data_IF_752842234256
#
_entry.id   IF_752842234256
#
_cell.length_a   1.000
_cell.length_b   1.000
_cell.length_c   1.000
_cell.angle_alpha   90.00
_cell.angle_beta   90.00
_cell.angle_gamma   90.00
#
_symmetry.space_group_name_H-M   'P 1'
#
loop_
_entity.id
_entity.type
_entity.pdbx_description
1 polymer ?
#
# COMPACT_ATOMS: atom_id res chain seq x y z
N UNK A 1 9.20 -0.90 -53.74
CA UNK A 1 8.48 -1.64 -52.66
C UNK A 1 7.30 -1.69 -53.17
N UNK A 2 7.10 -3.46 -52.84
CA UNK A 2 6.08 -3.72 -53.54
C UNK A 2 4.62 -3.26 -52.51
N UNK A 3 3.38 -3.81 -53.35
CA UNK A 3 2.11 -2.97 -52.68
C UNK A 3 1.66 -3.71 -51.51
N UNK A 4 2.27 -5.49 -51.83
CA UNK A 4 2.48 -6.65 -50.81
C UNK A 4 2.90 -6.78 -49.38
N UNK A 5 3.87 -5.53 -49.83
CA UNK A 5 4.62 -5.94 -48.37
C UNK A 5 3.86 -4.77 -47.69
N UNK A 6 3.05 -3.94 -48.02
CA UNK A 6 2.13 -2.70 -47.27
C UNK A 6 0.90 -3.59 -46.56
N UNK A 7 0.10 -4.42 -47.33
CA UNK A 7 -0.79 -5.21 -46.97
C UNK A 7 -0.19 -6.01 -45.55
N UNK A 8 0.66 -6.64 -45.28
CA UNK A 8 1.25 -7.93 -44.90
C UNK A 8 1.59 -6.91 -43.28
N UNK A 9 1.83 -5.99 -43.67
CA UNK A 9 2.24 -4.91 -42.34
C UNK A 9 0.94 -4.38 -41.46
N UNK A 10 -0.02 -4.48 -42.61
CA UNK A 10 -1.95 -3.75 -42.47
C UNK A 10 -2.11 -5.08 -41.44
N UNK A 11 -2.49 -6.32 -41.83
CA UNK A 11 -2.50 -7.47 -41.45
C UNK A 11 -2.10 -8.00 -39.88
N UNK A 12 -0.88 -7.66 -39.26
CA UNK A 12 -0.60 -8.14 -37.77
C UNK A 12 -1.30 -7.23 -37.20
N UNK A 13 -1.77 -5.92 -36.87
CA UNK A 13 -2.29 -5.33 -36.31
C UNK A 13 -3.90 -5.19 -36.20
N UNK A 14 -4.65 -6.19 -36.77
CA UNK A 14 -5.82 -6.15 -37.17
C UNK A 14 -6.23 -7.55 -36.28
N UNK A 15 -5.54 -8.83 -35.75
CA UNK A 15 -6.28 -10.11 -35.41
C UNK A 15 -5.62 -10.16 -33.77
N UNK A 16 -5.46 -8.69 -33.30
CA UNK A 16 -5.19 -9.49 -31.84
C UNK A 16 -7.40 -9.36 -31.25
N UNK A 17 -6.99 -10.51 -30.87
CA UNK A 17 -8.51 -10.83 -30.51
C UNK A 17 -8.92 -9.86 -29.30
N UNK A 18 -10.11 -9.73 -29.45
CA UNK A 18 -10.83 -8.63 -28.51
C UNK A 18 -10.87 -9.06 -27.12
N UNK A 19 -9.93 -9.03 -25.94
CA UNK A 19 -9.59 -9.10 -24.61
C UNK A 19 -11.60 -8.86 -24.24
N UNK A 20 -12.12 -9.07 -23.54
CA UNK A 20 -13.09 -9.47 -22.88
C UNK A 20 -12.41 -10.03 -21.29
N UNK A 21 -13.15 -8.73 -20.30
CA UNK A 21 -12.03 -8.75 -19.44
C UNK A 21 -12.77 -9.98 -18.88
N UNK A 22 -12.34 -10.70 -17.41
CA UNK A 22 -13.08 -11.63 -17.20
C UNK A 22 -14.25 -11.05 -16.35
N UNK A 23 -15.38 -11.23 -15.76
CA UNK A 23 -15.99 -10.86 -15.04
C UNK A 23 -15.63 -10.60 -13.63
N UNK A 24 -15.23 -9.17 -12.59
CA UNK A 24 -14.84 -9.39 -11.66
C UNK A 24 -16.01 -9.66 -10.32
N UNK A 25 -15.67 -10.97 -9.90
CA UNK A 25 -16.63 -11.01 -8.75
C UNK A 25 -16.60 -9.80 -7.18
N UNK A 26 -17.42 -9.26 -7.09
CA UNK A 26 -16.98 -8.47 -5.93
C UNK A 26 -16.54 -8.86 -4.91
N UNK A 27 -15.33 -8.91 -4.42
CA UNK A 27 -14.82 -9.48 -3.63
C UNK A 27 -15.54 -9.51 -1.99
N UNK A 28 -15.59 -10.49 -1.51
CA UNK A 28 -16.87 -10.72 -0.23
C UNK A 28 -15.42 -10.62 0.84
N UNK A 29 -14.28 -9.33 0.39
CA UNK A 29 -14.14 -8.97 1.73
C UNK A 29 -14.16 -8.81 3.13
N UNK A 30 -13.95 -9.58 4.50
CA UNK A 30 -13.97 -9.09 5.47
C UNK A 30 -14.05 -7.38 5.66
N UNK A 31 -14.98 -6.92 6.38
CA UNK A 31 -14.69 -5.61 6.73
C UNK A 31 -14.86 -5.42 8.29
N UNK A 32 -13.13 -5.42 8.85
CA UNK A 32 -13.34 -5.56 10.25
C UNK A 32 -12.87 -4.14 10.60
N UNK A 33 -13.54 -3.82 11.69
CA UNK A 33 -13.45 -2.15 12.40
C UNK A 33 -12.02 -1.88 12.63
N UNK A 34 -11.30 -0.83 12.27
CA UNK A 34 -9.99 -0.46 13.04
C UNK A 34 -10.57 -0.15 14.86
N UNK A 35 -9.05 -0.39 15.51
CA UNK A 35 -8.98 -0.36 17.17
C UNK A 35 -9.08 0.60 16.98
N UNK A 36 -8.24 1.92 16.38
CA UNK A 36 -7.91 3.15 16.92
C UNK A 36 -9.52 4.22 16.44
N UNK A 37 -10.00 4.01 15.37
CA UNK A 37 -10.87 4.90 15.47
C UNK A 37 -12.41 4.47 15.10
N UNK A 38 -12.52 2.83 15.38
CA UNK A 38 -13.53 2.24 15.34
C UNK A 38 -14.45 2.34 13.68
N UNK A 39 -14.14 2.95 13.24
CA UNK A 39 -14.53 2.90 11.43
C UNK A 39 -14.23 1.49 10.74
N UNK A 40 -14.97 1.25 9.96
CA UNK A 40 -14.82 -0.15 9.04
C UNK A 40 -13.59 0.35 8.01
N UNK A 41 -12.83 -0.66 7.98
CA UNK A 41 -11.57 -0.97 6.97
C UNK A 41 -11.95 -1.41 5.28
N UNK A 42 -12.49 -0.21 4.59
CA UNK A 42 -12.67 -0.52 3.24
C UNK A 42 -12.24 -1.20 2.64
N UNK A 43 -10.66 -0.42 2.47
CA UNK A 43 -9.40 -1.12 1.84
C UNK A 43 -8.48 -2.22 2.63
N UNK A 44 -9.22 -3.12 3.16
CA UNK A 44 -7.86 -3.99 3.75
C UNK A 44 -6.88 -4.51 3.51
N UNK A 45 -6.26 -4.36 2.25
CA UNK A 45 -5.01 -4.08 1.62
C UNK A 45 -4.03 -3.61 1.94
N UNK A 46 -4.13 -2.07 1.97
CA UNK A 46 -3.44 -0.65 2.54
C UNK A 46 -3.93 -0.96 4.27
N UNK A 47 -4.47 -2.04 4.98
CA UNK A 47 -4.39 -1.95 6.15
C UNK A 47 -3.25 -2.56 6.51
N UNK A 48 -2.50 -2.04 7.92
CA UNK A 48 -1.95 -2.19 8.68
C UNK A 48 -2.11 -2.76 9.94
N UNK A 49 -0.89 -3.94 10.14
CA UNK A 49 -1.32 -4.49 11.77
C UNK A 49 -1.24 -3.53 12.95
N UNK A 50 -2.24 -3.64 13.65
CA UNK A 50 -1.75 -3.06 15.12
C UNK A 50 -0.86 -3.65 15.65
N UNK A 51 -0.05 -3.26 16.54
CA UNK A 51 1.18 -3.65 16.94
C UNK A 51 0.76 -4.05 18.30
N UNK A 52 -0.35 -4.01 19.38
CA UNK A 52 -0.64 -4.28 20.60
C UNK A 52 -1.63 -5.97 20.57
N UNK A 53 -2.65 -5.58 19.35
CA UNK A 53 -3.97 -6.20 18.88
C UNK A 53 -3.80 -7.51 18.05
N UNK A 54 -3.04 -7.31 16.93
CA UNK A 54 -2.44 -7.89 15.73
C UNK A 54 -3.88 -7.69 14.93
N UNK A 55 -4.62 -6.87 15.35
CA UNK A 55 -5.90 -6.49 14.43
C UNK A 55 -5.38 -5.39 13.17
N UNK A 56 -6.11 -5.71 11.66
CA UNK A 56 -6.02 -5.14 11.14
C UNK A 56 -6.77 -3.15 11.55
N UNK A 57 -5.78 -2.48 11.36
CA UNK A 57 -6.04 -1.01 11.33
C UNK A 57 -5.81 0.05 10.42
N UNK A 58 -6.51 1.20 10.11
CA UNK A 58 -5.94 2.46 9.38
C UNK A 58 -4.30 2.64 9.28
N UNK A 59 -4.02 2.83 7.54
CA UNK A 59 -2.90 3.20 8.06
C UNK A 59 -2.34 4.50 8.27
N UNK A 60 -3.55 5.36 8.53
CA UNK A 60 -3.17 6.95 8.69
C UNK A 60 -3.85 6.59 10.30
N UNK A 61 -4.23 5.98 11.05
CA UNK A 61 -4.31 5.50 12.24
C UNK A 61 -2.77 5.29 12.74
N UNK A 62 -2.06 4.22 12.14
CA UNK A 62 -1.06 4.45 12.75
C UNK A 62 -0.31 5.46 12.65
N UNK A 63 0.20 6.39 11.88
CA UNK A 63 0.71 7.27 11.72
C UNK A 63 0.25 8.59 12.60
N UNK A 64 -0.94 8.65 13.17
CA UNK A 64 -1.04 9.49 13.93
C UNK A 64 -0.91 8.65 15.30
N UNK A 65 -0.83 7.80 15.28
CA UNK A 65 -0.62 6.82 17.05
C UNK A 65 0.80 7.47 17.04
N UNK A 66 1.42 7.00 16.02
CA UNK A 66 3.08 7.39 15.89
C UNK A 66 3.86 8.63 16.40
N UNK A 67 2.70 9.87 16.02
CA UNK A 67 2.93 11.17 16.02
C UNK A 67 2.55 11.55 17.35
N UNK A 68 1.86 10.61 18.19
CA UNK A 68 1.17 11.13 19.47
C UNK A 68 2.48 10.60 20.09
N UNK A 69 2.67 9.18 20.01
CA UNK A 69 3.94 8.62 20.97
C UNK A 69 4.97 9.50 20.89
N UNK A 70 5.89 9.57 19.59
CA UNK A 70 6.77 10.68 19.13
C UNK A 70 7.10 11.74 19.36
N UNK A 71 7.90 12.55 20.37
CA UNK A 71 7.99 14.10 19.99
C UNK A 71 8.33 14.33 19.24
N UNK A 72 8.03 14.70 17.59
CA UNK A 72 8.41 15.62 16.47
C UNK A 72 8.66 16.93 16.95
N UNK A 73 9.99 17.40 16.87
CA UNK A 73 10.36 18.83 16.74
C UNK A 73 9.91 19.31 15.38
N UNK A 74 10.05 21.09 15.79
CA UNK A 74 9.65 21.69 13.85
C UNK A 74 10.48 20.94 13.10
N UNK A 75 10.12 20.76 11.99
CA UNK A 75 10.66 20.31 10.70
C UNK A 75 10.68 18.42 10.58
N UNK A 76 10.19 17.78 11.64
CA UNK A 76 10.49 16.50 11.69
C UNK A 76 9.35 15.94 11.09
N UNK A 77 8.48 15.10 10.30
CA UNK A 77 7.49 14.11 9.81
C UNK A 77 7.71 12.83 10.17
N UNK A 78 6.84 11.54 10.24
CA UNK A 78 6.67 10.53 10.16
C UNK A 78 7.02 10.35 8.24
N UNK A 79 7.45 9.35 7.90
CA UNK A 79 7.49 8.72 6.75
C UNK A 79 7.54 7.32 6.73
N UNK A 80 6.51 6.50 5.59
CA UNK A 80 6.59 5.09 5.72
C UNK A 80 7.79 4.82 4.58
N UNK A 81 9.23 3.52 5.15
CA UNK A 81 10.20 3.39 4.45
C UNK A 81 9.49 2.24 3.90
N UNK A 82 8.63 1.75 3.89
CA UNK A 82 8.23 -0.19 3.55
C UNK A 82 8.78 -0.75 4.52
N UNK A 83 7.93 -2.01 4.25
CA UNK A 83 8.38 -3.66 4.76
C UNK A 83 8.35 -3.76 6.47
N UNK A 84 7.01 -2.99 6.81
CA UNK A 84 6.51 -2.66 7.98
C UNK A 84 7.15 -1.73 9.18
N UNK A 85 7.88 -0.82 8.13
CA UNK A 85 8.25 0.35 9.16
C UNK A 85 8.52 1.72 8.58
N UNK A 86 8.77 2.44 9.83
CA UNK A 86 8.02 4.31 9.34
C UNK A 86 9.58 4.62 10.17
N UNK A 87 9.56 5.83 9.49
CA UNK A 87 11.01 6.49 10.13
C UNK A 87 10.29 8.05 10.35
N UNK A 88 11.30 8.82 11.27
CA UNK A 88 11.34 10.19 11.96
C UNK A 88 12.16 10.61 10.94
N UNK A 89 11.72 11.52 9.58
CA UNK A 89 12.99 12.52 8.75
C UNK A 89 12.41 13.84 9.65
N UNK A 90 13.78 14.20 9.23
CA UNK A 90 13.81 15.96 9.51
C UNK A 90 13.87 16.43 7.88
N UNK A 91 13.44 17.66 8.25
CA UNK A 91 13.78 18.71 6.88
C UNK A 91 13.98 19.83 7.47
N UNK A 92 15.43 19.94 6.95
CA UNK A 92 16.04 21.40 6.46
C UNK A 92 15.43 22.61 6.70
N UNK A 93 14.61 22.63 5.57
CA UNK A 93 13.66 23.75 4.90
C UNK A 93 12.31 22.42 4.93
N UNK A 94 11.36 23.32 5.43
CA UNK A 94 10.07 22.97 4.79
C UNK A 94 9.77 23.02 3.62
N UNK A 95 10.14 24.05 2.48
CA UNK A 95 9.85 23.91 1.46
C UNK A 95 10.78 23.30 0.58
N UNK A 96 11.76 22.75 0.84
CA UNK A 96 12.85 21.64 0.01
C UNK A 96 12.54 20.29 0.66
N UNK A 97 11.59 19.53 -0.11
CA UNK A 97 11.16 18.23 0.29
C UNK A 97 12.69 17.43 -0.78
N UNK A 98 13.71 17.71 -1.10
CA UNK A 98 14.86 16.66 -1.46
C UNK A 98 15.81 16.54 -0.58
N UNK A 99 16.02 17.32 0.18
CA UNK A 99 16.98 16.83 1.32
C UNK A 99 16.33 16.60 2.30
N UNK A 100 17.00 15.47 3.22
CA UNK A 100 16.05 14.88 4.56
C UNK A 100 16.78 14.04 5.03
N UNK A 101 16.83 13.87 6.29
CA UNK A 101 17.95 13.11 7.07
C UNK A 101 16.62 12.45 8.11
N UNK A 102 16.99 11.17 8.23
CA UNK A 102 16.69 10.03 8.89
C UNK A 102 17.08 9.91 10.13
N UNK A 103 16.48 10.57 11.43
CA UNK A 103 16.59 10.90 12.54
C UNK A 103 16.67 9.67 13.53
N UNK A 104 15.27 8.30 13.18
CA UNK A 104 14.93 7.76 13.82
C UNK A 104 14.42 6.18 12.49
N UNK A 105 14.05 5.12 12.92
CA UNK A 105 13.60 3.86 12.50
C UNK A 105 12.43 3.35 13.36
N UNK A 106 11.61 3.18 13.25
CA UNK A 106 10.65 2.78 13.96
C UNK A 106 10.25 1.23 13.29
N UNK A 107 10.41 0.21 13.81
CA UNK A 107 9.72 -1.07 13.52
C UNK A 107 8.18 -1.02 13.76
N UNK A 108 7.28 -1.37 13.16
CA UNK A 108 6.19 -1.30 13.67
C UNK A 108 5.35 -2.18 12.84
N UNK A 109 5.82 -3.42 12.10
CA UNK A 109 5.61 -4.59 12.23
C UNK A 109 7.02 -5.38 11.27
N UNK A 110 6.96 -6.19 12.39
CA UNK A 110 8.35 -7.29 11.79
C UNK A 110 7.95 -8.42 10.79
N UNK A 111 8.55 -8.30 9.66
CA UNK A 111 8.95 -8.99 8.31
C UNK A 111 8.44 -10.47 8.69
N UNK A 112 8.84 -11.07 9.69
CA UNK A 112 8.54 -12.57 9.79
C UNK A 112 7.15 -12.50 10.59
N UNK A 113 6.70 -11.61 11.22
CA UNK A 113 5.43 -11.87 12.01
C UNK A 113 4.41 -11.06 11.09
N UNK A 114 3.88 -11.81 9.90
CA UNK A 114 2.97 -11.34 9.27
C UNK A 114 1.42 -11.80 10.27
N UNK A 115 0.83 -11.30 10.16
CA UNK A 115 -0.98 -11.35 10.47
C UNK A 115 -0.92 -12.56 9.46
N UNK A 116 -1.97 -13.55 10.17
CA UNK A 116 -3.06 -14.52 9.18
C UNK A 116 -3.90 -13.63 8.26
N UNK A 117 -4.48 -12.58 8.83
CA UNK A 117 -5.52 -11.88 7.65
C UNK A 117 -4.89 -11.66 6.86
N UNK A 118 -3.61 -11.45 6.71
CA UNK A 118 -2.81 -10.88 5.11
C UNK A 118 -2.87 -12.10 4.17
N UNK A 119 -2.78 -13.28 4.68
CA UNK A 119 -2.53 -14.51 4.06
C UNK A 119 -4.33 -14.70 3.26
N UNK A 120 -5.21 -14.51 3.96
CA UNK A 120 -6.70 -14.70 3.78
C UNK A 120 -7.15 -13.68 2.60
N UNK A 121 -6.64 -12.30 2.69
CA UNK A 121 -6.75 -11.29 2.06
C UNK A 121 -5.59 -11.92 0.59
N UNK A 122 -4.58 -11.90 0.53
CA UNK A 122 -3.44 -12.24 -0.50
C UNK A 122 -4.14 -13.66 -1.87
N UNK A 123 -5.02 -14.54 -1.08
CA UNK A 123 -5.29 -15.77 -1.51
C UNK A 123 -6.45 -15.53 -2.24
N UNK A 124 -7.63 -14.36 -1.63
CA UNK A 124 -8.59 -14.18 -2.41
C UNK A 124 -8.28 -13.00 -3.58
N UNK A 125 -6.74 -12.50 -3.97
CA UNK A 125 -6.66 -11.86 -4.74
C UNK A 125 -5.54 -12.51 -5.73
N UNK A 126 -5.06 -13.47 -4.84
CA UNK A 126 -4.35 -14.51 -6.26
C UNK A 126 -5.38 -15.54 -7.22
N UNK A 127 -6.52 -15.40 -6.68
CA UNK A 127 -7.47 -16.26 -7.86
C UNK A 127 -7.47 -15.27 -9.06
N UNK A 128 -6.90 -14.67 -10.35
CA UNK A 128 -7.44 -14.30 -11.17
C UNK A 128 -5.92 -14.67 -12.26
#
# INVERSE_FOLDING_TARGET
MTAEEAAKRKAILRDRPRWNPPRLQPSSLPKPSCPRCGKTIEDLPSAVNDSETGSPMHFDCAVERLTESERLSEGDRIAYIGGGRFAVVHFDDPQDSKTFRIKKTIVWEVKEKRAEWRKEVADQYSST
#
